data_IF_723843816692
#
_entry.id   IF_723843816692
#
_cell.length_a   1.000
_cell.length_b   1.000
_cell.length_c   1.000
_cell.angle_alpha   90.00
_cell.angle_beta   90.00
_cell.angle_gamma   90.00
#
_symmetry.space_group_name_H-M   'P 1'
#
loop_
_entity.id
_entity.type
_entity.pdbx_description
1 polymer ?
#
# COMPACT_ATOMS: atom_id res chain seq x y z
N UNK A 1 -9.62 51.59 -19.14
CA UNK A 1 -9.29 51.29 -17.27
C UNK A 1 -9.97 50.57 -17.53
N UNK A 2 -9.97 49.12 -17.30
CA UNK A 2 -10.72 48.30 -17.05
C UNK A 2 -11.13 47.11 -15.78
N UNK A 3 -11.33 47.76 -15.01
CA UNK A 3 -11.66 47.73 -13.93
C UNK A 3 -11.84 45.79 -13.84
N UNK A 4 -10.54 45.94 -12.70
CA UNK A 4 -10.05 44.50 -12.61
C UNK A 4 -11.76 43.24 -12.32
N UNK A 5 -12.07 41.77 -12.92
CA UNK A 5 -13.31 41.54 -12.33
C UNK A 5 -13.37 40.99 -10.95
N UNK A 6 -13.76 41.79 -9.90
CA UNK A 6 -13.94 41.55 -8.45
C UNK A 6 -15.19 39.75 -8.34
N UNK A 7 -15.22 39.80 -9.27
CA UNK A 7 -16.27 38.63 -9.50
C UNK A 7 -16.10 38.05 -10.78
N UNK A 8 -15.92 36.54 -10.52
CA UNK A 8 -15.08 35.60 -11.75
C UNK A 8 -16.55 35.21 -12.07
N UNK A 9 -17.43 34.43 -11.16
CA UNK A 9 -18.41 33.66 -11.49
C UNK A 9 -19.70 34.17 -11.63
N UNK A 10 -19.72 35.46 -11.81
CA UNK A 10 -20.77 36.42 -12.43
C UNK A 10 -21.20 35.97 -14.19
N UNK A 11 -20.02 36.03 -14.58
CA UNK A 11 -19.33 36.08 -16.07
C UNK A 11 -20.07 34.35 -16.61
N UNK A 12 -20.66 33.42 -15.58
CA UNK A 12 -21.15 32.22 -16.42
C UNK A 12 -22.65 32.21 -16.13
N UNK A 13 -22.98 33.44 -15.33
CA UNK A 13 -24.16 33.69 -15.25
C UNK A 13 -25.43 34.32 -16.71
N UNK A 14 -26.17 33.96 -16.74
CA UNK A 14 -27.26 34.50 -17.94
C UNK A 14 -27.04 36.25 -18.05
N UNK A 15 -27.69 37.15 -19.09
CA UNK A 15 -26.98 38.23 -18.94
C UNK A 15 -27.91 39.36 -17.71
N UNK A 16 -29.60 38.98 -17.73
CA UNK A 16 -29.70 39.71 -17.18
C UNK A 16 -29.52 39.73 -15.27
N UNK A 17 -28.59 38.94 -14.82
CA UNK A 17 -27.60 38.62 -13.70
C UNK A 17 -26.60 39.87 -13.59
N UNK A 18 -26.12 39.88 -15.07
CA UNK A 18 -24.77 40.40 -14.81
C UNK A 18 -24.71 41.78 -14.28
N UNK A 19 -23.98 42.59 -14.20
CA UNK A 19 -24.11 44.01 -13.82
C UNK A 19 -24.86 44.94 -14.36
N UNK A 20 -25.30 45.64 -14.40
CA UNK A 20 -26.04 46.41 -15.69
C UNK A 20 -25.14 47.71 -15.64
N UNK A 21 -24.95 48.06 -16.62
CA UNK A 21 -24.50 49.36 -17.69
C UNK A 21 -24.68 50.49 -16.23
N UNK A 22 -23.65 51.04 -15.30
CA UNK A 22 -24.30 52.12 -14.65
C UNK A 22 -24.33 51.91 -13.10
N UNK A 23 -24.50 49.94 -12.81
CA UNK A 23 -25.11 50.04 -11.62
C UNK A 23 -23.32 50.25 -10.75
N UNK A 24 -23.28 50.80 -9.34
CA UNK A 24 -21.90 50.72 -8.65
C UNK A 24 -22.05 49.51 -7.67
N UNK A 25 -20.72 48.98 -7.51
CA UNK A 25 -20.40 47.70 -7.15
C UNK A 25 -21.38 47.62 -5.65
N UNK A 26 -21.30 48.60 -4.85
CA UNK A 26 -21.88 48.79 -3.72
C UNK A 26 -23.50 48.10 -3.79
N UNK A 27 -24.62 48.66 -4.92
CA UNK A 27 -25.57 47.69 -5.18
C UNK A 27 -25.98 46.65 -5.94
N UNK A 28 -24.29 46.24 -6.40
CA UNK A 28 -24.53 44.97 -6.59
C UNK A 28 -24.87 43.28 -5.79
N UNK A 29 -25.73 43.55 -5.12
CA UNK A 29 -26.35 42.07 -4.28
C UNK A 29 -25.43 40.90 -4.65
N UNK A 30 -25.99 40.77 -5.71
CA UNK A 30 -25.80 39.48 -6.25
C UNK A 30 -23.94 38.95 -6.68
N UNK A 31 -23.30 39.75 -6.98
CA UNK A 31 -21.98 39.34 -6.96
C UNK A 31 -21.22 39.50 -5.54
N UNK A 32 -21.60 40.28 -4.61
CA UNK A 32 -21.03 40.39 -3.02
C UNK A 32 -21.49 38.97 -2.31
N UNK A 33 -22.81 38.45 -2.87
CA UNK A 33 -23.40 37.39 -2.45
C UNK A 33 -22.30 36.21 -3.22
N UNK A 34 -22.01 36.13 -4.11
CA UNK A 34 -21.51 34.82 -4.96
C UNK A 34 -19.87 35.01 -4.49
N UNK A 35 -19.30 36.08 -4.17
CA UNK A 35 -18.16 35.99 -3.61
C UNK A 35 -17.76 35.38 -2.38
N UNK A 36 -18.59 34.37 -1.49
CA UNK A 36 -18.63 33.83 -0.31
C UNK A 36 -18.33 32.29 -1.09
N UNK A 37 -19.09 32.37 -2.07
CA UNK A 37 -19.30 30.90 -2.74
C UNK A 37 -17.70 31.23 -3.43
N UNK A 38 -17.35 32.15 -4.10
CA UNK A 38 -16.18 32.21 -4.79
C UNK A 38 -15.27 31.62 -4.33
N UNK A 39 -14.91 32.68 -2.78
CA UNK A 39 -13.70 32.40 -1.93
C UNK A 39 -13.84 30.47 -1.57
N UNK A 40 -15.25 29.94 -1.00
CA UNK A 40 -15.39 28.48 -0.57
C UNK A 40 -14.51 27.62 -1.93
N UNK A 41 -14.83 28.04 -3.29
CA UNK A 41 -15.04 27.05 -4.20
C UNK A 41 -13.67 27.12 -5.11
N UNK A 42 -13.51 28.39 -5.19
CA UNK A 42 -11.48 28.79 -5.70
C UNK A 42 -10.81 28.64 -4.30
N UNK A 43 -11.02 28.97 -3.47
CA UNK A 43 -10.16 28.96 -1.79
C UNK A 43 -9.28 30.60 -1.90
N UNK A 44 -9.92 31.31 -3.12
CA UNK A 44 -9.11 32.69 -3.34
C UNK A 44 -9.72 33.58 -1.54
N UNK A 45 -9.22 32.88 -0.76
CA UNK A 45 -9.18 33.95 0.45
C UNK A 45 -8.41 35.03 0.90
N UNK A 46 -8.30 36.34 0.83
CA UNK A 46 -7.13 37.21 1.28
C UNK A 46 -6.00 37.02 1.83
N UNK A 47 -7.05 36.33 3.44
CA UNK A 47 -6.27 35.69 4.12
C UNK A 47 -5.60 34.43 4.32
N UNK A 48 -4.36 34.20 4.00
CA UNK A 48 -3.28 33.45 3.83
C UNK A 48 -3.63 32.15 5.16
N UNK A 49 -4.05 31.47 4.76
CA UNK A 49 -4.50 29.85 5.81
C UNK A 49 -5.00 28.90 5.33
N UNK A 50 -4.00 27.77 4.14
CA UNK A 50 -4.24 26.57 3.93
C UNK A 50 -5.07 25.93 3.98
N UNK A 51 -6.85 26.27 3.11
CA UNK A 51 -7.37 25.66 2.93
C UNK A 51 -7.51 25.95 1.08
N UNK A 52 -7.42 24.78 0.69
CA UNK A 52 -7.25 24.65 -0.77
C UNK A 52 -8.81 24.85 -1.11
N UNK A 53 -8.84 25.06 -1.88
CA UNK A 53 -10.99 25.68 -2.72
C UNK A 53 -11.35 24.09 -3.28
N UNK A 54 -12.13 24.00 -2.92
CA UNK A 54 -13.21 22.68 -3.62
C UNK A 54 -12.37 22.41 -5.26
N UNK A 55 -12.63 23.40 -5.62
CA UNK A 55 -12.05 23.11 -7.17
C UNK A 55 -10.81 22.82 -7.34
N UNK A 56 -9.56 23.35 -6.61
CA UNK A 56 -8.81 22.28 -6.79
C UNK A 56 -8.38 21.04 -5.89
N UNK A 57 -9.11 20.99 -5.08
CA UNK A 57 -9.52 19.64 -4.36
C UNK A 57 -10.00 18.42 -5.59
N UNK A 58 -11.05 19.00 -6.31
CA UNK A 58 -11.50 18.46 -7.56
C UNK A 58 -10.09 18.06 -8.51
N UNK A 59 -9.95 19.06 -8.98
CA UNK A 59 -8.73 18.96 -9.98
C UNK A 59 -7.42 17.99 -9.39
N UNK A 60 -7.08 17.75 -8.16
CA UNK A 60 -6.46 16.43 -7.47
C UNK A 60 -7.17 15.82 -6.94
N UNK A 61 -8.37 15.38 -7.50
CA UNK A 61 -8.85 13.99 -6.56
C UNK A 61 -8.12 12.89 -7.56
N UNK A 62 -7.37 12.77 -8.25
CA UNK A 62 -6.83 12.15 -8.85
C UNK A 62 -5.95 11.16 -8.18
N UNK A 63 -4.92 12.18 -7.80
CA UNK A 63 -4.09 11.62 -6.49
C UNK A 63 -4.58 10.54 -5.15
N UNK A 64 -5.55 10.99 -4.83
CA UNK A 64 -6.45 9.90 -4.22
C UNK A 64 -6.12 8.26 -4.57
N UNK A 65 -6.64 7.79 -5.57
CA UNK A 65 -6.55 6.73 -6.40
C UNK A 65 -5.52 6.09 -6.66
N UNK A 66 -4.26 7.12 -6.17
CA UNK A 66 -3.10 6.42 -6.57
C UNK A 66 -2.39 6.05 -5.33
N UNK A 67 -1.85 4.93 -4.98
CA UNK A 67 -1.66 4.44 -3.90
C UNK A 67 0.03 5.14 -2.97
N UNK A 68 0.04 5.82 -3.85
CA UNK A 68 1.83 6.45 -3.83
C UNK A 68 1.15 7.94 -3.27
N UNK A 69 0.62 8.68 -3.29
CA UNK A 69 0.15 9.91 -3.05
C UNK A 69 -0.88 10.12 -2.49
N UNK A 70 -1.56 9.10 -2.06
CA UNK A 70 -3.16 9.19 -0.94
C UNK A 70 -2.25 9.32 0.18
N UNK A 71 -3.49 10.11 1.07
CA UNK A 71 -2.85 10.11 2.47
C UNK A 71 -3.21 8.86 3.19
N UNK A 72 -2.27 8.66 4.38
CA UNK A 72 -2.51 6.89 5.22
C UNK A 72 -3.66 6.85 6.04
N UNK A 73 -4.35 8.07 6.12
CA UNK A 73 -5.77 7.20 6.33
C UNK A 73 -6.58 7.17 5.22
N UNK A 74 -6.88 7.54 3.64
CA UNK A 74 -7.69 7.00 3.04
C UNK A 74 -6.85 5.66 2.42
N UNK A 75 -5.82 5.25 2.62
CA UNK A 75 -5.36 3.61 2.06
C UNK A 75 -6.16 2.37 2.51
N UNK A 76 -7.08 2.81 4.15
CA UNK A 76 -7.72 1.52 4.70
C UNK A 76 -9.18 1.37 3.42
N UNK A 77 -9.92 2.88 3.36
CA UNK A 77 -10.94 3.30 2.47
C UNK A 77 -10.39 2.04 0.95
N UNK A 78 -9.33 2.69 0.49
CA UNK A 78 -8.88 1.98 -1.05
C UNK A 78 -8.70 0.88 -1.00
N UNK A 79 -8.06 0.04 0.28
CA UNK A 79 -7.90 -1.39 0.66
C UNK A 79 -9.61 -1.97 0.00
N UNK A 80 -10.29 -1.27 1.10
CA UNK A 80 -11.88 -2.09 0.95
C UNK A 80 -13.03 -2.32 -0.32
N UNK A 81 -12.04 -1.31 -1.37
CA UNK A 81 -12.86 -1.05 -2.32
C UNK A 81 -11.86 -2.48 -3.44
N UNK A 82 -10.68 -2.93 -2.81
CA UNK A 82 -10.12 -4.26 -3.57
C UNK A 82 -10.16 -5.36 -2.87
N UNK A 83 -11.36 -5.47 -1.38
CA UNK A 83 -10.71 -6.13 -0.50
C UNK A 83 -9.72 -7.07 0.07
N UNK A 84 -8.92 -5.26 0.13
CA UNK A 84 -7.20 -6.35 0.31
C UNK A 84 -7.46 -5.69 2.36
N UNK A 85 -6.85 -6.53 3.08
CA UNK A 85 -7.24 -5.97 4.76
C UNK A 85 -5.59 -5.64 4.68
N UNK A 86 -4.70 -4.55 5.04
CA UNK A 86 -3.80 -3.70 4.95
C UNK A 86 -3.04 -4.72 6.71
N UNK A 87 -1.87 -4.22 6.13
CA UNK A 87 -1.26 -5.53 7.86
C UNK A 87 -0.77 -4.19 8.49
N UNK A 88 -0.76 -4.41 9.55
CA UNK A 88 -0.78 -3.21 10.79
C UNK A 88 0.47 -3.77 11.43
N UNK A 89 1.17 -2.35 11.40
CA UNK A 89 2.54 -1.51 11.80
C UNK A 89 3.76 -0.97 11.12
N UNK A 90 4.82 -0.35 11.76
CA UNK A 90 5.54 0.39 11.46
C UNK A 90 6.26 0.05 10.22
N UNK A 91 6.50 -1.63 10.38
CA UNK A 91 7.15 -2.05 9.03
C UNK A 91 6.33 -2.13 7.48
N UNK A 92 5.09 -2.24 7.92
CA UNK A 92 4.09 -2.05 6.38
C UNK A 92 3.84 -1.04 6.35
N UNK A 93 3.52 0.15 7.03
CA UNK A 93 2.74 1.28 7.00
C UNK A 93 3.76 2.51 6.80
N UNK A 94 5.30 1.68 7.37
CA UNK A 94 6.23 2.81 7.48
C UNK A 94 6.17 3.99 8.80
N UNK A 95 7.42 4.10 8.91
CA UNK A 95 7.41 5.59 9.88
C UNK A 95 6.24 6.76 10.09
N UNK A 96 6.29 7.24 8.88
CA UNK A 96 6.12 8.33 8.44
C UNK A 96 4.18 8.15 8.04
N UNK A 97 3.68 7.19 7.56
CA UNK A 97 2.58 7.02 7.34
C UNK A 97 1.64 7.05 8.71
N UNK A 98 2.41 6.33 9.75
CA UNK A 98 1.91 5.90 11.46
C UNK A 98 1.73 7.12 11.86
N UNK A 99 2.69 7.48 11.92
CA UNK A 99 2.98 9.15 13.18
C UNK A 99 1.71 10.08 12.06
N UNK A 100 1.99 10.20 11.15
CA UNK A 100 0.30 11.16 10.08
C UNK A 100 -0.83 10.90 11.11
N UNK A 101 -1.35 9.11 10.93
CA UNK A 101 -2.49 8.86 11.61
C UNK A 101 -2.82 8.57 12.58
N UNK A 102 -1.49 9.31 13.60
CA UNK A 102 -1.80 9.46 14.96
C UNK A 102 -1.94 10.79 15.28
N UNK A 103 -1.05 11.79 14.47
CA UNK A 103 -0.95 13.14 14.78
C UNK A 103 -2.24 14.03 13.79
N UNK A 104 -2.87 13.43 13.00
CA UNK A 104 -3.83 14.32 12.53
C UNK A 104 -5.15 12.96 11.58
N UNK A 105 -5.70 12.74 12.33
CA UNK A 105 -7.04 12.12 11.89
C UNK A 105 -7.65 12.85 10.95
N UNK A 106 -7.78 13.87 10.77
CA UNK A 106 -8.29 14.04 8.96
C UNK A 106 -7.28 15.25 8.46
N UNK A 107 -6.13 14.22 7.80
CA UNK A 107 -5.63 14.76 6.43
C UNK A 107 -6.40 14.78 5.71
N UNK A 108 -6.94 15.85 4.71
CA UNK A 108 -7.40 15.62 3.72
C UNK A 108 -6.98 15.22 2.72
N UNK A 109 -6.31 16.52 2.27
CA UNK A 109 -5.00 16.62 1.37
C UNK A 109 -4.86 15.54 1.18
N UNK A 110 -3.95 15.34 -0.58
CA UNK A 110 -3.40 14.99 -1.18
C UNK A 110 -1.67 14.77 -0.62
N UNK A 111 -0.95 13.30 -0.88
CA UNK A 111 0.75 14.02 -0.31
C UNK A 111 1.52 14.98 -1.37
N UNK A 112 1.98 15.61 -0.83
CA UNK A 112 2.94 16.19 -2.01
C UNK A 112 3.86 15.46 -2.78
N UNK A 113 4.51 14.19 -2.15
CA UNK A 113 5.34 13.91 -2.39
C UNK A 113 5.46 11.98 -2.19
N UNK A 114 5.43 10.99 -3.38
CA UNK A 114 5.19 9.43 -3.38
C UNK A 114 5.79 9.07 -2.35
N UNK A 115 5.03 8.34 -1.54
CA UNK A 115 5.95 7.13 -0.73
C UNK A 115 5.77 5.94 -1.09
N UNK A 116 6.44 4.84 -1.36
CA UNK A 116 6.50 3.48 -1.58
C UNK A 116 6.41 3.01 -0.36
N UNK A 117 5.86 2.16 0.37
CA UNK A 117 5.74 1.89 1.68
C UNK A 117 5.09 -0.16 1.35
N UNK A 118 5.01 -0.82 2.12
CA UNK A 118 4.52 -2.29 1.62
C UNK A 118 3.07 -2.29 1.19
N UNK A 119 2.66 -1.39 2.46
CA UNK A 119 0.71 -1.69 2.03
C UNK A 119 0.54 -0.79 0.97
N UNK A 120 1.25 0.34 0.24
CA UNK A 120 1.43 1.02 -0.70
C UNK A 120 1.94 0.45 -1.77
N UNK A 121 2.44 -0.51 -2.28
CA UNK A 121 3.07 -0.99 -3.02
C UNK A 121 1.85 -2.26 -3.25
N UNK A 122 1.74 -3.09 -2.43
CA UNK A 122 0.60 -4.23 -2.41
C UNK A 122 -0.98 -3.20 -2.98
N UNK A 123 -1.32 -2.19 -2.49
CA UNK A 123 -2.33 -1.90 -3.27
C UNK A 123 -2.27 -1.38 -5.00
N UNK A 124 -1.25 -1.07 -4.81
CA UNK A 124 -1.05 -0.88 -6.76
C UNK A 124 -1.07 -2.10 -7.69
N UNK A 125 -0.73 -3.40 -6.85
CA UNK A 125 -0.31 -4.50 -7.49
C UNK A 125 -1.37 -5.94 -7.11
N UNK A 126 -2.44 -5.36 -6.07
CA UNK A 126 -3.12 -6.53 -6.20
C UNK A 126 -4.04 -6.47 -6.99
N UNK A 127 -4.52 -5.90 -7.68
CA UNK A 127 -5.65 -6.02 -8.97
C UNK A 127 -4.74 -7.30 -10.07
N UNK A 128 -3.84 -7.00 -9.92
CA UNK A 128 -2.52 -8.14 -10.94
C UNK A 128 -2.64 -9.42 -10.19
N UNK A 129 -1.96 -9.41 -9.30
CA UNK A 129 -2.21 -10.65 -8.51
C UNK A 129 -3.40 -11.74 -7.87
N UNK A 130 -4.61 -10.84 -7.83
CA UNK A 130 -5.64 -11.62 -7.87
C UNK A 130 -6.09 -12.22 -9.41
N UNK A 131 -5.44 -11.59 -10.69
CA UNK A 131 -5.53 -12.45 -11.90
C UNK A 131 -4.94 -13.68 -11.48
N UNK A 132 -3.61 -13.62 -11.13
CA UNK A 132 -2.78 -14.82 -10.56
C UNK A 132 -3.29 -15.52 -9.20
N UNK A 133 -4.44 -15.31 -9.00
CA UNK A 133 -4.88 -16.15 -7.86
C UNK A 133 -4.86 -18.05 -7.81
N UNK A 134 -4.73 -18.88 -7.44
CA UNK A 134 -4.18 -19.81 -7.16
C UNK A 134 -3.07 -20.53 -8.05
N UNK A 135 -2.31 -19.51 -8.88
CA UNK A 135 -1.11 -20.13 -8.78
C UNK A 135 0.06 -20.54 -8.06
N UNK A 136 0.94 -20.78 -8.39
CA UNK A 136 2.32 -20.73 -7.67
C UNK A 136 2.93 -19.72 -7.43
N UNK A 137 3.09 -18.84 -8.93
CA UNK A 137 3.98 -17.36 -9.07
C UNK A 137 3.06 -16.39 -8.61
N UNK A 138 1.49 -16.76 -8.80
CA UNK A 138 1.01 -15.49 -7.88
C UNK A 138 0.72 -15.46 -6.40
N UNK A 139 1.14 -16.39 -5.88
CA UNK A 139 1.61 -17.23 -4.26
C UNK A 139 3.25 -16.58 -4.19
N UNK A 140 3.80 -16.57 -4.87
CA UNK A 140 5.22 -16.26 -4.54
C UNK A 140 5.36 -14.68 -4.73
N UNK A 141 5.09 -13.70 -6.12
CA UNK A 141 4.79 -13.01 -5.99
C UNK A 141 3.73 -12.10 -4.69
N UNK A 142 2.92 -12.24 -4.32
CA UNK A 142 2.28 -12.13 -3.17
C UNK A 142 3.08 -11.94 -1.96
N UNK A 143 3.30 -13.25 -1.37
CA UNK A 143 4.24 -13.28 -0.41
C UNK A 143 5.80 -12.54 -0.46
N UNK A 144 6.48 -12.20 -1.53
CA UNK A 144 7.19 -11.67 -1.29
C UNK A 144 6.95 -9.77 -0.96
N UNK A 145 6.04 -9.34 -1.71
CA UNK A 145 5.50 -7.55 -1.24
C UNK A 145 5.56 -8.05 0.20
N UNK A 146 4.88 -9.29 1.19
CA UNK A 146 4.79 -8.97 2.17
C UNK A 146 6.17 -9.27 3.41
N UNK A 147 7.10 -9.76 2.47
CA UNK A 147 8.14 -10.63 3.11
C UNK A 147 9.17 -9.38 2.76
N UNK A 148 9.48 -8.81 2.18
CA UNK A 148 10.13 -7.84 1.77
C UNK A 148 11.45 -8.46 0.41
N UNK A 149 12.27 -7.29 -0.03
CA UNK A 149 12.91 -7.65 -1.72
C UNK A 149 14.09 -8.64 -0.83
N UNK A 150 14.17 -8.47 0.35
CA UNK A 150 15.66 -9.41 0.81
C UNK A 150 15.28 -11.05 0.81
N UNK A 151 14.02 -11.16 0.95
CA UNK A 151 13.30 -12.22 1.60
C UNK A 151 13.80 -13.27 -0.06
N UNK A 152 14.12 -14.44 0.05
CA UNK A 152 14.04 -15.65 -0.82
C UNK A 152 12.73 -16.39 -0.38
N UNK A 153 12.42 -16.36 -1.42
CA UNK A 153 10.73 -17.83 -1.49
C UNK A 153 11.12 -18.92 -2.60
N UNK A 154 10.81 -20.18 -2.24
CA UNK A 154 11.14 -21.07 -3.02
C UNK A 154 9.60 -22.14 -3.06
N UNK A 155 9.04 -22.11 -3.47
CA UNK A 155 7.60 -22.86 -3.78
C UNK A 155 7.53 -23.98 -4.36
N UNK A 156 7.62 -25.39 -3.69
CA UNK A 156 7.72 -27.00 -4.41
C UNK A 156 6.34 -27.38 -4.43
N UNK A 157 5.78 -28.02 -5.67
CA UNK A 157 5.18 -28.79 -5.83
C UNK A 157 5.48 -30.33 -5.69
N UNK A 158 5.14 -31.20 -5.17
CA UNK A 158 5.33 -32.26 -5.39
C UNK A 158 4.43 -33.24 -5.92
N UNK A 159 4.12 -33.60 -7.69
CA UNK A 159 3.32 -34.25 -8.32
C UNK A 159 3.75 -35.81 -7.99
N UNK A 160 5.03 -36.04 -8.17
CA UNK A 160 5.93 -37.56 -8.22
C UNK A 160 6.49 -37.80 -6.49
N UNK A 161 5.89 -39.45 -6.43
CA UNK A 161 6.84 -39.54 -5.18
C UNK A 161 8.25 -39.82 -5.23
N UNK A 162 9.08 -39.42 -4.30
CA UNK A 162 9.50 -39.53 -3.97
C UNK A 162 11.02 -39.27 -5.05
N UNK A 163 11.80 -38.16 -5.07
CA UNK A 163 12.80 -38.13 -5.77
C UNK A 163 14.31 -37.87 -4.76
N UNK A 164 14.44 -38.57 -4.19
CA UNK A 164 15.80 -38.06 -3.19
C UNK A 164 17.54 -38.17 -4.70
N UNK A 165 17.61 -36.69 -4.60
CA UNK A 165 18.81 -36.94 -5.78
C UNK A 165 19.73 -35.83 -5.49
N UNK A 166 20.73 -35.14 -5.53
CA UNK A 166 22.06 -34.71 -5.58
C UNK A 166 21.32 -33.27 -4.91
N UNK A 167 21.83 -32.66 -4.04
CA UNK A 167 21.54 -31.28 -3.48
C UNK A 167 19.91 -31.05 -2.65
N UNK A 168 19.27 -32.08 -2.66
CA UNK A 168 18.16 -31.96 -2.12
C UNK A 168 18.09 -32.24 -0.53
N UNK A 169 17.53 -31.65 0.51
CA UNK A 169 17.09 -31.86 1.96
C UNK A 169 16.12 -32.26 2.09
N UNK A 170 16.00 -33.35 3.06
CA UNK A 170 14.76 -33.49 3.20
C UNK A 170 14.09 -33.38 4.21
N UNK A 171 12.46 -33.14 4.32
CA UNK A 171 11.74 -31.79 5.08
C UNK A 171 11.87 -30.86 4.58
N UNK A 172 12.48 -30.14 3.27
CA UNK A 172 12.89 -28.74 3.28
C UNK A 172 12.27 -28.65 1.80
N UNK A 173 13.06 -29.68 0.59
CA UNK A 173 12.85 -29.67 -0.82
C UNK A 173 12.65 -31.31 -1.18
N UNK A 174 12.52 -32.36 -0.11
CA UNK A 174 12.12 -34.02 -0.81
C UNK A 174 11.15 -34.30 0.32
N UNK A 175 10.08 -34.50 -0.50
CA UNK A 175 8.86 -35.34 0.54
C UNK A 175 9.78 -36.68 0.73
N UNK A 176 9.19 -37.47 1.76
CA UNK A 176 9.59 -39.04 2.05
C UNK A 176 8.30 -39.73 2.55
N UNK A 177 7.92 -40.38 0.91
CA UNK A 177 6.17 -41.01 0.97
C UNK A 177 5.87 -40.42 -0.02
N UNK A 178 4.52 -41.34 0.08
CA UNK A 178 3.73 -40.99 -0.86
C UNK A 178 3.19 -39.49 -1.14
N UNK A 179 3.11 -39.16 -2.12
CA UNK A 179 3.00 -37.44 -2.53
C UNK A 179 1.47 -37.66 -1.93
N UNK A 180 0.98 -36.45 -1.21
CA UNK A 180 -0.48 -36.34 -1.08
C UNK A 180 -0.97 -35.52 -2.42
N UNK A 181 -2.03 -35.97 -2.84
CA UNK A 181 -2.07 -35.31 -4.74
C UNK A 181 -2.81 -33.66 -3.61
N UNK A 182 -2.24 -32.83 -4.47
CA UNK A 182 -2.88 -31.41 -4.09
C UNK A 182 -2.16 -30.61 -2.67
N UNK A 183 -0.68 -30.90 -2.74
CA UNK A 183 0.06 -30.60 -1.71
C UNK A 183 1.47 -29.57 -2.10
N UNK A 184 1.47 -28.71 -1.09
CA UNK A 184 2.83 -27.67 -1.41
C UNK A 184 3.59 -27.11 -0.31
N UNK A 185 5.03 -27.30 -0.71
CA UNK A 185 5.62 -26.44 0.38
C UNK A 185 5.82 -25.25 -0.04
N UNK A 186 6.10 -24.05 0.91
CA UNK A 186 6.54 -23.08 1.13
C UNK A 186 7.59 -22.58 1.82
N UNK A 187 8.90 -22.50 1.21
CA UNK A 187 10.40 -22.02 2.04
C UNK A 187 10.82 -20.83 1.97
N UNK A 188 10.92 -20.09 3.09
CA UNK A 188 10.79 -18.58 3.06
C UNK A 188 11.93 -18.54 3.84
N UNK A 189 13.33 -17.68 3.11
CA UNK A 189 14.58 -17.41 4.19
C UNK A 189 14.32 -15.66 3.91
N UNK A 190 13.73 -15.62 5.60
CA UNK A 190 13.73 -14.32 6.14
C UNK A 190 14.26 -13.70 7.35
N UNK A 191 15.19 -12.66 6.96
CA UNK A 191 15.97 -12.02 7.44
C UNK A 191 15.41 -11.16 8.46
N UNK A 192 15.51 -11.51 10.07
CA UNK A 192 14.37 -10.68 10.80
C UNK A 192 16.03 -10.90 12.57
N UNK A 193 15.77 -9.44 12.77
CA UNK A 193 16.55 -8.99 13.73
C UNK A 193 16.05 -8.86 15.04
N UNK A 194 14.63 -9.68 14.82
CA UNK A 194 14.05 -9.42 16.42
C UNK A 194 12.78 -10.58 16.49
N UNK A 195 12.81 -11.51 17.61
CA UNK A 195 11.68 -12.45 17.70
C UNK A 195 10.26 -12.22 17.77
N UNK A 196 9.68 -10.86 18.34
CA UNK A 196 8.52 -10.55 18.02
C UNK A 196 8.12 -10.31 16.72
N UNK A 197 8.77 -9.17 15.80
CA UNK A 197 9.10 -8.87 14.56
C UNK A 197 8.31 -10.60 13.34
N UNK A 198 9.93 -11.43 13.95
CA UNK A 198 9.55 -12.71 13.45
C UNK A 198 7.97 -13.15 13.32
N UNK A 199 7.79 -13.53 14.78
CA UNK A 199 6.32 -14.28 14.83
C UNK A 199 5.34 -13.21 14.17
N UNK A 200 5.19 -11.89 13.68
CA UNK A 200 4.54 -11.32 13.67
C UNK A 200 4.47 -11.22 11.96
N UNK A 201 5.75 -11.80 11.30
CA UNK A 201 5.94 -11.79 10.48
C UNK A 201 5.19 -13.07 10.24
N UNK A 202 5.60 -14.08 10.32
CA UNK A 202 5.03 -15.68 10.60
C UNK A 202 3.59 -15.88 10.68
N UNK A 203 2.89 -15.10 11.33
CA UNK A 203 1.54 -15.11 11.59
C UNK A 203 1.05 -14.39 10.65
N UNK A 204 1.50 -13.43 9.95
CA UNK A 204 1.11 -12.40 8.67
C UNK A 204 0.54 -13.79 7.54
N UNK A 205 2.12 -14.21 6.88
CA UNK A 205 2.43 -14.93 6.24
C UNK A 205 1.36 -16.05 6.54
N UNK A 206 1.58 -16.67 7.33
CA UNK A 206 0.17 -17.90 7.54
C UNK A 206 -1.08 -17.72 7.01
N UNK A 207 -1.57 -16.46 8.02
CA UNK A 207 -2.73 -15.89 7.11
C UNK A 207 -2.54 -15.48 5.71
N UNK A 208 -1.88 -15.07 5.20
CA UNK A 208 -2.16 -14.90 3.58
C UNK A 208 -2.24 -16.23 2.62
N UNK A 209 -1.26 -16.91 3.21
CA UNK A 209 -1.18 -18.48 2.63
C UNK A 209 -2.57 -18.96 3.05
N UNK A 210 -3.02 -18.76 3.69
CA UNK A 210 -4.69 -19.48 4.28
C UNK A 210 -5.69 -19.04 3.20
N UNK A 211 -5.64 -17.96 2.81
CA UNK A 211 -6.25 -17.21 2.32
C UNK A 211 -6.70 -17.13 0.71
N UNK A 212 -5.06 -17.27 0.39
CA UNK A 212 -5.24 -17.51 -1.01
C UNK A 212 -4.53 -18.89 -1.64
N UNK A 213 -4.38 -19.80 -0.50
CA UNK A 213 -4.22 -21.57 -1.17
C UNK A 213 -6.00 -21.37 -1.59
N UNK A 214 -5.93 -22.42 -2.36
CA UNK A 214 -7.45 -22.97 -2.70
C UNK A 214 -8.17 -24.25 -2.14
N UNK A 215 -9.03 -24.39 -1.46
CA UNK A 215 -9.71 -25.08 -0.26
C UNK A 215 -9.07 -26.57 -0.12
N UNK A 216 -9.43 -27.32 -1.44
CA UNK A 216 -8.77 -28.73 -1.65
C UNK A 216 -7.60 -28.44 -0.98
N UNK A 217 -6.36 -27.29 -1.31
CA UNK A 217 -4.89 -27.86 -0.88
C UNK A 217 -4.15 -27.67 -0.25
N UNK A 218 -3.49 -28.91 0.48
CA UNK A 218 -2.46 -28.53 1.75
C UNK A 218 -1.20 -28.11 1.91
N UNK A 219 -0.96 -27.61 2.44
CA UNK A 219 0.08 -26.33 2.41
C UNK A 219 1.28 -26.36 3.82
N UNK A 220 2.35 -26.63 3.64
CA UNK A 220 3.25 -26.54 4.94
C UNK A 220 4.12 -24.93 4.46
N UNK A 221 4.63 -24.51 5.69
CA UNK A 221 5.23 -23.29 5.39
C UNK A 221 6.73 -23.80 6.72
N UNK A 222 7.35 -23.42 5.79
CA UNK A 222 9.27 -23.52 6.61
C UNK A 222 10.02 -22.36 5.96
N UNK A 223 9.85 -21.50 7.41
CA UNK A 223 10.64 -20.27 7.88
C UNK A 223 12.16 -20.68 8.48
N UNK A 224 13.47 -20.30 7.41
CA UNK A 224 15.17 -19.95 7.94
C UNK A 224 15.16 -18.67 8.10
N UNK A 225 15.32 -18.69 9.05
CA UNK A 225 16.69 -17.35 8.88
C UNK A 225 17.14 -17.29 9.32
N UNK A 226 18.11 -16.74 7.80
CA UNK A 226 19.77 -16.80 7.64
C UNK A 226 20.44 -16.38 9.17
N UNK A 227 21.79 -17.09 8.84
CA UNK A 227 22.72 -16.99 10.47
C UNK A 227 24.11 -17.06 9.78
N UNK A 228 24.94 -16.41 10.21
CA UNK A 228 26.48 -16.38 9.95
C UNK A 228 27.00 -17.57 10.25
N UNK A 229 27.25 -18.52 9.28
CA UNK A 229 27.80 -19.69 10.02
C UNK A 229 29.67 -19.58 9.14
N UNK A 230 30.18 -20.07 9.87
CA UNK A 230 31.68 -19.74 10.11
C UNK A 230 32.29 -21.07 9.07
N UNK A 231 33.22 -21.39 8.32
CA UNK A 231 33.66 -22.61 7.52
C UNK A 231 33.11 -23.17 6.58
N UNK A 232 31.93 -22.78 6.11
CA UNK A 232 31.25 -23.52 5.36
C UNK A 232 31.34 -22.21 3.81
N UNK A 233 31.44 -22.22 2.56
CA UNK A 233 30.91 -21.28 1.54
C UNK A 233 29.49 -20.92 1.54
N UNK A 234 29.07 -19.61 1.73
CA UNK A 234 27.59 -19.02 1.81
C UNK A 234 27.76 -17.76 1.36
N UNK A 235 26.52 -17.31 0.48
CA UNK A 235 26.35 -15.97 -0.38
C UNK A 235 25.92 -14.90 0.80
N UNK A 236 26.87 -13.81 0.71
CA UNK A 236 26.71 -12.35 1.72
C UNK A 236 25.57 -11.39 0.90
N UNK A 237 24.29 -11.46 1.67
CA UNK A 237 23.12 -11.08 0.90
C UNK A 237 22.08 -11.87 0.90
N UNK A 238 22.62 -13.31 1.38
CA UNK A 238 21.32 -14.11 0.79
C UNK A 238 21.73 -14.97 1.84
N UNK A 239 22.37 -15.84 2.41
CA UNK A 239 22.21 -16.78 3.42
C UNK A 239 23.19 -16.46 4.70
N UNK A 240 23.39 -14.68 4.74
CA UNK A 240 23.92 -14.68 5.96
C UNK A 240 23.26 -13.43 6.30
N UNK A 241 22.89 -13.57 7.71
CA UNK A 241 23.02 -12.33 8.88
C UNK A 241 24.00 -12.12 9.93
N UNK A 242 23.97 -10.78 9.89
CA UNK A 242 24.99 -10.38 10.93
C UNK A 242 24.71 -9.55 11.77
N UNK A 243 24.75 -9.80 12.63
CA UNK A 243 24.57 -9.39 14.17
C UNK A 243 23.35 -10.29 15.39
N UNK A 244 22.72 -11.00 14.80
CA UNK A 244 21.82 -12.14 15.33
C UNK A 244 20.82 -11.49 15.68
N UNK A 245 19.69 -12.90 16.03
CA UNK A 245 18.56 -12.06 16.82
C UNK A 245 18.62 -11.40 18.29
N UNK A 246 18.56 -9.69 18.29
CA UNK A 246 18.48 -9.17 19.25
C UNK A 246 17.42 -9.43 20.15
N UNK A 247 17.60 -10.14 21.25
CA UNK A 247 15.99 -10.13 22.87
C UNK A 247 16.42 -8.34 23.15
N UNK A 248 15.03 -7.89 23.02
CA UNK A 248 14.44 -7.23 23.66
C UNK A 248 13.26 -7.63 24.43
#
# INVERSE_FOLDING_TARGET
MSSQNDYRYVQYLPRVFQQKSGESDEHYFLGRFLRAFEAMLSGTTETAGESAGIEALLDELHHYFDPELAPSQFLPWLAGWVGLQLAEGVEYDGEQDNQERTLAPMQILPLAEARSTVNRKLLGSIVQLYKKRGTLDGLAEYLQVYAGEEAAIQIHNYEEPVRCGIAQRVGINTMVGAAEPSYFSVHIILPAYSRSLLQRKVRNLQEVIRKEKPFYTNSSLNIEVPQMCLGVYGRVGMETLLGGMTEQ
#
